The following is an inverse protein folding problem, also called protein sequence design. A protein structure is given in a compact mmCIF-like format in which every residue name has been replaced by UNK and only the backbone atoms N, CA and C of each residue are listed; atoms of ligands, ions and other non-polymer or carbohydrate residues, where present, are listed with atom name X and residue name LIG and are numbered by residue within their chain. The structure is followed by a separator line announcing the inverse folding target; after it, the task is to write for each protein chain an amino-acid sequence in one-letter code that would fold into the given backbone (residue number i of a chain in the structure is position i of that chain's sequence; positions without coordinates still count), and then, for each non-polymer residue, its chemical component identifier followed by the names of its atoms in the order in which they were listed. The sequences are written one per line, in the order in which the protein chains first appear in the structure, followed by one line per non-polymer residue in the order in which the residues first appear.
data_IF_252035429319
#
_entry.id   IF_252035429319
#
_cell.length_a   1.000
_cell.length_b   1.000
_cell.length_c   1.000
_cell.angle_alpha   90.00
_cell.angle_beta   90.00
_cell.angle_gamma   90.00
#
_symmetry.space_group_name_H-M   'P 1'
#
loop_
_entity.id
_entity.type
_entity.pdbx_description
1 polymer ?
#
# COMPACT_ATOMS: atom_id res chain seq x y z
N UNK A 1 32.53 -3.30 -4.04
CA UNK A 1 30.80 -2.55 -3.57
C UNK A 1 30.07 -3.96 -2.39
N UNK A 2 30.04 -3.75 -1.37
CA UNK A 2 29.16 -4.38 -0.49
C UNK A 2 28.01 -4.41 -1.00
N UNK A 3 27.39 -5.81 -0.96
CA UNK A 3 25.62 -5.49 -1.11
C UNK A 3 24.77 -6.13 -0.87
N UNK A 4 23.56 -5.92 -0.08
CA UNK A 4 22.58 -6.34 1.08
C UNK A 4 21.33 -7.29 0.59
N UNK A 5 21.28 -8.73 0.53
CA UNK A 5 20.50 -9.32 0.55
C UNK A 5 19.30 -8.94 1.30
N UNK A 6 17.93 -8.93 1.17
CA UNK A 6 17.04 -8.88 2.52
C UNK A 6 16.24 -10.45 1.77
N UNK A 7 16.17 -11.44 2.61
CA UNK A 7 15.05 -12.74 2.07
C UNK A 7 14.07 -12.34 2.91
N UNK A 8 12.98 -11.90 2.56
CA UNK A 8 11.72 -11.80 3.71
C UNK A 8 10.52 -13.14 3.00
N UNK A 9 10.42 -13.81 3.95
CA UNK A 9 9.51 -14.64 3.76
C UNK A 9 7.58 -14.05 3.86
N UNK A 10 6.85 -14.51 2.88
CA UNK A 10 5.74 -13.89 3.35
C UNK A 10 4.47 -14.15 4.54
N UNK A 11 3.99 -13.15 4.11
CA UNK A 11 2.94 -12.67 5.62
C UNK A 11 2.46 -14.27 5.62
N UNK A 12 1.52 -13.79 6.79
CA UNK A 12 0.82 -15.59 7.44
C UNK A 12 -0.40 -15.64 6.27
N UNK A 13 -0.61 -16.51 5.23
CA UNK A 13 -1.94 -16.28 4.37
C UNK A 13 -2.79 -17.44 5.03
N UNK A 14 -4.20 -17.12 4.74
CA UNK A 14 -5.33 -17.51 4.85
C UNK A 14 -5.82 -18.82 3.68
N UNK A 15 -5.80 -19.61 4.45
CA UNK A 15 -5.82 -21.42 4.09
C UNK A 15 -7.31 -21.52 3.78
N UNK A 16 -7.97 -21.09 4.94
CA UNK A 16 -9.59 -21.34 4.78
C UNK A 16 -10.63 -20.50 3.83
N UNK A 17 -9.96 -20.45 2.62
CA UNK A 17 -10.52 -19.49 1.14
C UNK A 17 -10.75 -20.59 0.47
N UNK A 18 -11.49 -20.82 -0.48
CA UNK A 18 -11.57 -21.93 -1.25
C UNK A 18 -10.63 -21.36 -2.41
N UNK A 19 -9.30 -21.37 -2.50
CA UNK A 19 -9.06 -21.12 -3.98
C UNK A 19 -7.69 -21.55 -4.06
N UNK A 20 -7.21 -21.49 -5.39
CA UNK A 20 -6.17 -22.35 -5.92
C UNK A 20 -5.24 -21.11 -4.96
N UNK A 21 -3.77 -22.42 -4.68
CA UNK A 21 -2.49 -22.02 -3.84
C UNK A 21 -2.29 -20.66 -3.97
N UNK A 22 -1.79 -20.63 -5.15
CA UNK A 22 -0.88 -19.23 -5.89
C UNK A 22 -2.11 -18.34 -5.46
N UNK A 23 -3.22 -17.99 -5.29
CA UNK A 23 -4.38 -17.20 -5.06
C UNK A 23 -4.79 -16.82 -4.01
N UNK A 24 -4.27 -18.07 -3.02
CA UNK A 24 -4.32 -18.00 -1.57
C UNK A 24 -3.96 -16.60 -0.71
N UNK A 25 -5.18 -15.50 -0.27
CA UNK A 25 -5.01 -14.19 0.46
C UNK A 25 -4.08 -14.26 1.92
N UNK A 26 -3.84 -13.09 2.00
CA UNK A 26 -3.18 -12.80 3.50
C UNK A 26 -4.04 -12.38 4.63
N UNK A 27 -3.91 -13.30 5.81
CA UNK A 27 -4.85 -12.80 7.07
C UNK A 27 -4.62 -11.86 7.06
N UNK A 28 -5.56 -10.60 8.29
CA UNK A 28 -4.98 -9.38 8.61
C UNK A 28 -3.69 -9.78 9.86
N UNK A 29 -3.62 -10.27 10.01
CA UNK A 29 -2.26 -10.79 10.93
C UNK A 29 -1.09 -10.43 9.86
N UNK A 30 -0.82 -11.08 8.93
CA UNK A 30 0.20 -11.31 7.76
C UNK A 30 0.14 -10.55 7.01
N UNK A 31 -0.85 -9.27 7.02
CA UNK A 31 -1.21 -8.05 6.44
C UNK A 31 -0.29 -6.88 7.58
N UNK A 32 -0.50 -6.78 8.50
CA UNK A 32 0.15 -6.21 9.57
C UNK A 32 1.69 -6.64 9.95
N UNK A 33 2.18 -7.56 9.45
CA UNK A 33 3.37 -8.22 9.74
C UNK A 33 4.21 -7.66 8.62
N UNK A 34 3.42 -7.78 7.45
CA UNK A 34 4.21 -7.20 6.25
C UNK A 34 4.47 -5.67 6.10
N UNK A 35 3.62 -5.24 6.53
CA UNK A 35 3.46 -3.47 7.16
C UNK A 35 4.58 -3.09 7.80
N UNK A 36 4.91 -3.88 9.29
CA UNK A 36 5.32 -3.45 10.34
C UNK A 36 6.78 -3.98 10.04
N UNK A 37 7.06 -5.06 9.25
CA UNK A 37 8.53 -5.25 8.82
C UNK A 37 9.36 -3.95 7.60
N UNK A 38 8.09 -3.32 7.06
CA UNK A 38 8.56 -2.78 6.17
C UNK A 38 8.69 -1.19 6.71
N UNK A 39 8.16 -0.94 7.40
CA UNK A 39 8.54 0.43 8.90
C UNK A 39 9.18 0.36 9.69
N UNK A 40 9.53 -1.07 9.63
CA UNK A 40 11.10 -0.91 10.39
C UNK A 40 12.40 -0.99 9.66
N UNK A 41 12.66 -1.35 8.63
CA UNK A 41 13.09 -1.15 7.75
C UNK A 41 13.68 -0.06 7.61
N UNK A 42 12.78 1.01 6.99
CA UNK A 42 12.55 2.50 6.88
C UNK A 42 13.22 3.34 7.93
N UNK A 43 12.57 2.80 9.13
CA UNK A 43 13.51 3.35 10.61
C UNK A 43 14.78 3.07 11.02
N UNK A 44 15.39 1.87 10.13
CA UNK A 44 16.78 1.76 10.08
C UNK A 44 17.63 1.80 8.53
N UNK A 45 17.07 2.91 8.00
CA UNK A 45 17.69 3.33 6.77
C UNK A 45 17.93 2.33 6.05
N UNK A 46 17.08 1.20 5.95
CA UNK A 46 17.48 -0.25 4.90
C UNK A 46 16.34 -0.35 3.92
N UNK A 47 16.06 0.37 3.41
CA UNK A 47 15.29 0.78 2.22
C UNK A 47 15.64 -0.12 1.03
N UNK A 48 15.20 -1.32 0.15
CA UNK A 48 15.76 -1.25 -1.12
C UNK A 48 15.62 -0.85 -2.44
N UNK A 49 16.36 -0.98 -3.46
CA UNK A 49 16.00 -0.01 -4.34
C UNK A 49 15.48 -1.05 -5.26
N UNK A 50 15.50 -2.53 -5.23
CA UNK A 50 14.64 -3.66 -5.66
C UNK A 50 14.37 -4.20 -5.06
N UNK A 51 12.55 -4.53 -5.41
CA UNK A 51 11.63 -5.75 -4.66
C UNK A 51 11.33 -6.97 -5.63
N UNK A 52 11.80 -7.79 -5.26
CA UNK A 52 11.39 -9.26 -6.20
C UNK A 52 10.79 -10.32 -5.38
N UNK A 53 9.46 -10.28 -5.84
CA UNK A 53 8.21 -11.41 -5.33
C UNK A 53 7.72 -12.77 -5.73
N UNK A 54 7.50 -13.63 -5.18
CA UNK A 54 6.83 -14.80 -6.21
C UNK A 54 5.31 -14.08 -6.49
N UNK A 55 4.63 -15.05 -7.79
CA UNK A 55 3.66 -14.34 -7.89
C UNK A 55 2.48 -14.81 -6.78
N UNK A 56 2.74 -15.52 -6.58
CA UNK A 56 1.59 -15.91 -5.08
C UNK A 56 1.21 -14.37 -4.75
N UNK A 57 -0.18 -14.80 -4.57
CA UNK A 57 -1.05 -13.55 -4.02
C UNK A 57 -0.56 -13.01 -2.38
N UNK A 58 -0.46 -13.99 -2.03
CA UNK A 58 0.24 -14.21 -0.47
C UNK A 58 1.88 -13.12 -0.61
N UNK A 59 2.50 -13.66 -1.47
CA UNK A 59 3.84 -13.15 -1.58
C UNK A 59 4.22 -11.72 -1.98
N UNK A 60 2.79 -11.50 -3.37
CA UNK A 60 2.99 -10.08 -3.76
C UNK A 60 2.32 -8.91 -2.55
N UNK A 61 1.36 -9.48 -1.80
CA UNK A 61 0.52 -8.71 -1.22
C UNK A 61 1.63 -8.41 0.47
N UNK A 62 2.38 -9.08 0.64
CA UNK A 62 3.43 -8.71 1.73
C UNK A 62 4.00 -8.29 0.68
N UNK A 63 4.79 -8.19 -0.14
CA UNK A 63 5.86 -7.35 -1.16
C UNK A 63 5.27 -5.57 -1.00
N UNK A 64 3.99 -5.66 -1.30
CA UNK A 64 3.54 -4.73 -1.73
C UNK A 64 3.04 -3.68 -0.84
N UNK A 65 2.85 -4.41 0.16
CA UNK A 65 2.67 -3.65 2.23
C UNK A 65 4.00 -3.32 2.60
N UNK A 66 5.03 -4.08 2.49
CA UNK A 66 6.50 -3.83 3.11
C UNK A 66 6.90 -2.31 2.25
N UNK A 67 6.24 -2.35 0.63
CA UNK A 67 6.88 -1.57 -0.13
C UNK A 67 6.19 0.30 0.48
N UNK A 68 5.12 0.53 0.28
CA UNK A 68 4.24 1.07 0.95
C UNK A 68 4.89 1.81 2.59
N UNK A 69 4.79 0.59 2.86
CA UNK A 69 5.64 1.28 4.72
C UNK A 69 6.66 1.93 4.41
N UNK A 70 7.41 1.44 3.44
CA UNK A 70 8.97 1.83 3.39
C UNK A 70 8.69 3.03 2.52
N UNK A 71 7.60 4.04 2.01
CA UNK A 71 7.26 4.84 1.32
C UNK A 71 7.58 4.65 -0.19
N UNK A 72 7.74 3.37 -0.79
CA UNK A 72 7.46 3.18 -2.14
C UNK A 72 6.65 2.78 -2.47
N UNK A 73 6.75 3.23 -4.27
CA UNK A 73 5.52 2.66 -5.18
C UNK A 73 5.83 1.23 -5.04
N UNK A 74 4.30 0.76 -6.00
CA UNK A 74 4.10 -0.50 -6.19
C UNK A 74 5.20 -1.13 -7.33
N UNK A 75 5.63 -0.14 -8.14
CA UNK A 75 6.48 -0.24 -8.99
C UNK A 75 8.20 -0.61 -8.62
N UNK A 76 8.28 -0.47 -7.88
CA UNK A 76 9.32 -0.96 -6.84
C UNK A 76 9.26 -2.63 -7.26
N UNK A 77 8.13 -3.02 -6.97
CA UNK A 77 7.98 -4.54 -6.94
C UNK A 77 7.62 -5.19 -8.33
N UNK A 78 9.06 -6.03 -8.94
CA UNK A 78 9.24 -6.75 -9.81
C UNK A 78 8.43 -8.07 -9.63
N UNK A 79 7.58 -8.99 -10.23
CA UNK A 79 7.19 -10.20 -9.80
C UNK A 79 7.81 -10.78 -10.72
N UNK A 80 8.96 -12.28 -9.66
CA UNK A 80 9.86 -13.16 -10.40
C UNK A 80 8.88 -14.63 -10.52
N UNK A 81 8.33 -15.29 -11.52
CA UNK A 81 8.10 -16.71 -11.76
C UNK A 81 8.92 -17.83 -10.94
N UNK A 82 10.16 -18.18 -11.21
CA UNK A 82 11.24 -18.83 -10.39
C UNK A 82 11.08 -18.88 -8.99
N UNK A 83 10.74 -17.84 -7.81
CA UNK A 83 10.39 -17.26 -6.40
C UNK A 83 9.69 -18.42 -6.28
N UNK A 84 8.35 -18.81 -6.97
CA UNK A 84 7.30 -19.87 -6.51
C UNK A 84 8.44 -21.26 -6.73
N UNK A 85 8.34 -21.85 -5.15
CA UNK A 85 8.81 -23.60 -5.43
C UNK A 85 10.33 -23.50 -6.00
N UNK A 86 10.81 -21.89 -6.18
CA UNK A 86 12.46 -22.32 -6.36
C UNK A 86 13.36 -23.27 -5.09
N UNK A 87 14.24 -24.01 -5.45
CA UNK A 87 15.27 -24.40 -5.20
C UNK A 87 16.45 -23.77 -4.80
N UNK A 88 17.41 -23.30 -3.61
CA UNK A 88 18.41 -22.50 -3.62
C UNK A 88 19.11 -22.01 -4.78
N UNK A 89 19.22 -22.86 -6.14
CA UNK A 89 20.32 -22.85 -7.44
C UNK A 89 19.33 -21.62 -7.88
N UNK A 90 17.85 -22.16 -8.64
CA UNK A 90 16.99 -21.38 -8.47
C UNK A 90 16.77 -20.10 -7.65
N UNK A 91 16.98 -19.50 -6.88
CA UNK A 91 16.79 -18.79 -6.39
C UNK A 91 18.38 -17.66 -6.27
N UNK A 92 19.09 -18.52 -6.51
CA UNK A 92 20.35 -18.02 -6.81
C UNK A 92 20.42 -16.91 -8.01
N UNK A 93 20.25 -17.93 -9.17
CA UNK A 93 19.90 -17.87 -10.61
C UNK A 93 18.95 -16.04 -10.80
N UNK A 94 18.13 -15.76 -9.53
CA UNK A 94 17.23 -15.23 -9.56
C UNK A 94 18.05 -13.59 -9.36
N UNK A 95 18.65 -13.77 -7.99
CA UNK A 95 19.46 -12.93 -7.59
C UNK A 95 20.44 -12.29 -8.43
N UNK A 96 21.27 -13.68 -9.16
CA UNK A 96 22.14 -13.31 -10.02
C UNK A 96 22.37 -11.89 -11.69
N UNK A 97 20.67 -11.75 -11.58
CA UNK A 97 20.22 -11.46 -12.67
C UNK A 97 20.08 -9.87 -12.17
N UNK A 98 20.32 -9.40 -11.06
CA UNK A 98 19.90 -8.13 -10.05
C UNK A 98 21.28 -7.66 -10.82
N UNK A 99 20.70 -6.64 -11.53
CA UNK A 99 21.52 -5.08 -12.05
C UNK A 99 22.84 -4.61 -11.09
N UNK A 100 24.02 -4.36 -11.33
CA UNK A 100 24.75 -3.70 -10.58
C UNK A 100 24.59 -3.20 -9.85
N UNK A 101 23.78 -1.49 -10.33
CA UNK A 101 23.60 -0.26 -9.50
C UNK A 101 22.76 -0.42 -8.94
N UNK A 102 22.08 -1.99 -8.47
CA UNK A 102 21.57 -2.07 -6.84
C UNK A 102 22.50 -2.90 -6.05
N UNK A 103 22.23 -1.83 -4.88
CA UNK A 103 22.98 -2.10 -3.65
C UNK A 103 22.15 -3.16 -2.62
N UNK A 104 20.95 -2.81 -2.52
CA UNK A 104 20.00 -3.50 -1.53
C UNK A 104 18.95 -4.16 -2.48
N UNK A 105 19.13 -5.46 -2.49
CA UNK A 105 17.55 -6.20 -3.00
C UNK A 105 17.43 -7.08 -2.23
N UNK A 106 15.99 -6.83 -1.79
CA UNK A 106 14.63 -7.56 -1.40
C UNK A 106 13.96 -8.92 -1.97
N UNK A 107 13.84 -10.18 -1.75
CA UNK A 107 13.46 -11.25 -2.49
C UNK A 107 12.10 -11.96 -1.59
N UNK A 108 10.86 -11.50 -2.16
CA UNK A 108 9.96 -11.62 -1.08
C UNK A 108 9.39 -13.29 -1.42
N UNK A 109 9.75 -14.61 -0.94
CA UNK A 109 9.54 -15.64 -1.30
C UNK A 109 8.29 -17.05 -0.01
N UNK A 110 9.32 -17.86 -0.32
CA UNK A 110 8.17 -19.27 0.47
C UNK A 110 9.29 -20.25 1.57
N UNK A 111 8.96 -20.61 2.23
CA UNK A 111 9.82 -21.78 2.48
C UNK A 111 9.14 -23.46 2.07
N UNK A 112 9.80 -24.45 2.07
CA UNK A 112 11.29 -24.14 2.82
C UNK A 112 12.45 -23.59 1.83
N UNK A 113 12.16 -23.65 0.66
CA UNK A 113 13.29 -22.87 -0.47
C UNK A 113 13.61 -21.42 0.13
N UNK A 114 13.53 -20.63 0.67
CA UNK A 114 13.84 -19.66 1.33
C UNK A 114 14.92 -19.57 2.54
N UNK A 115 14.49 -20.89 3.26
CA UNK A 115 15.23 -20.93 4.50
C UNK A 115 16.47 -22.36 3.71
N UNK A 116 16.51 -23.37 2.91
CA UNK A 116 17.19 -23.56 2.22
C UNK A 116 17.85 -22.80 1.91
N UNK A 117 17.67 -21.97 0.69
CA UNK A 117 18.67 -20.84 0.18
C UNK A 117 19.33 -19.95 1.15
N UNK A 118 18.83 -19.74 2.76
CA UNK A 118 19.74 -19.19 3.46
C UNK A 118 20.85 -19.80 4.17
N UNK A 119 20.57 -20.74 4.26
CA UNK A 119 21.27 -22.16 4.84
C UNK A 119 22.69 -22.17 3.70
N UNK A 120 22.01 -22.28 2.10
CA UNK A 120 23.10 -22.40 1.15
C UNK A 120 24.02 -21.76 0.70
N UNK A 121 23.77 -20.32 1.15
CA UNK A 121 24.33 -18.98 0.70
C UNK A 121 25.36 -18.73 2.09
N UNK A 122 25.48 -19.01 3.32
CA UNK A 122 26.16 -19.16 4.18
C UNK A 122 27.49 -19.58 4.30
N UNK A 123 28.40 -19.43 4.46
CA UNK A 123 29.77 -19.86 4.58
C UNK A 123 29.80 -21.08 6.08
N UNK A 124 28.76 -20.94 6.91
CA UNK A 124 29.26 -21.57 8.06
C UNK A 124 27.53 -21.84 8.52
N UNK A 125 27.24 -23.04 8.78
CA UNK A 125 25.97 -23.81 9.66
C UNK A 125 25.37 -22.61 10.56
N UNK A 126 24.20 -21.97 10.50
CA UNK A 126 23.23 -20.86 10.71
C UNK A 126 22.58 -21.49 12.00
N UNK A 127 22.94 -21.31 13.66
CA UNK A 127 22.42 -21.87 14.88
C UNK A 127 20.59 -22.27 14.69
N UNK A 128 20.48 -23.14 14.74
CA UNK A 128 19.12 -23.89 14.68
C UNK A 128 17.87 -23.02 15.60
N UNK A 129 17.12 -22.35 15.57
CA UNK A 129 16.13 -21.66 16.72
C UNK A 129 14.97 -22.68 17.44
N UNK A 130 15.01 -22.24 18.40
CA UNK A 130 14.23 -23.22 19.35
C UNK A 130 12.67 -23.78 18.55
N UNK A 131 12.07 -22.39 17.79
CA UNK A 131 10.93 -22.84 17.06
C UNK A 131 11.30 -23.89 16.01
N UNK A 132 11.81 -24.32 15.22
CA UNK A 132 12.58 -25.27 14.44
C UNK A 132 12.32 -24.06 12.49
N UNK A 133 11.96 -23.25 13.25
CA UNK A 133 12.21 -22.24 11.65
C UNK A 133 12.84 -20.96 11.44
N UNK A 134 13.65 -20.87 10.67
CA UNK A 134 14.38 -20.13 10.59
C UNK A 134 13.62 -18.49 10.57
N UNK A 135 13.24 -18.77 9.15
CA UNK A 135 12.27 -17.93 9.05
C UNK A 135 10.54 -18.17 8.85
N UNK A 136 10.08 -17.81 9.85
CA UNK A 136 8.57 -17.76 10.17
C UNK A 136 7.63 -16.98 9.19
N UNK A 137 6.15 -16.35 8.97
CA UNK A 137 5.83 -15.98 8.23
C UNK A 137 6.12 -14.45 9.08
N UNK A 138 6.11 -13.45 7.66
CA UNK A 138 7.09 -12.06 7.67
C UNK A 138 8.23 -11.96 8.17
N UNK A 139 9.18 -13.22 8.09
CA UNK A 139 10.41 -12.70 8.79
C UNK A 139 11.46 -12.66 8.21
N UNK A 140 12.37 -11.84 8.07
CA UNK A 140 13.46 -11.33 7.35
C UNK A 140 15.29 -11.62 7.95
N UNK A 141 15.83 -12.26 6.79
CA UNK A 141 17.29 -12.31 7.06
C UNK A 141 17.69 -11.48 6.18
N UNK A 142 18.58 -10.55 7.12
CA UNK A 142 19.72 -9.36 6.12
C UNK A 142 21.34 -10.28 6.06
N UNK A 143 21.33 -10.23 4.88
CA UNK A 143 22.91 -11.31 4.55
C UNK A 143 23.44 -9.75 3.86
N UNK A 144 24.99 -9.59 3.99
CA UNK A 144 25.89 -9.15 3.13
C UNK A 144 26.57 -9.54 2.61
N UNK A 145 27.07 -9.25 0.96
CA UNK A 145 27.54 -10.13 0.21
C UNK A 145 28.98 -8.94 -0.37
N UNK A 146 30.07 -9.79 -0.85
CA UNK A 146 31.16 -9.28 -1.84
C UNK A 146 30.70 -9.59 -2.87
N UNK A 147 31.39 -8.63 -3.78
CA UNK A 147 30.97 -8.59 -5.36
C UNK A 147 29.87 -8.62 -5.73
N UNK A 148 30.21 -8.53 -7.19
CA UNK A 148 28.62 -8.73 -8.44
C UNK A 148 27.73 -9.59 -7.91
N UNK A 149 26.44 -9.25 -8.07
CA UNK A 149 25.43 -10.12 -7.73
C UNK A 149 25.50 -11.63 -8.51
N UNK A 150 26.14 -11.87 -10.11
CA UNK A 150 26.13 -12.35 -10.75
C UNK A 150 27.33 -13.24 -10.22
N UNK A 151 27.93 -13.05 -9.19
CA UNK A 151 28.77 -13.98 -8.69
C UNK A 151 28.79 -14.47 -7.37
N UNK A 152 27.13 -14.68 -7.31
CA UNK A 152 26.43 -15.01 -5.78
C UNK A 152 26.77 -16.69 -5.77
N UNK A 153 27.12 -17.33 -4.91
CA UNK A 153 27.63 -18.78 -5.19
C UNK A 153 27.22 -19.30 -3.44
N UNK A 154 27.26 -20.42 -3.47
CA UNK A 154 26.97 -21.26 -2.22
C UNK A 154 28.44 -20.87 -1.00
N UNK A 155 28.15 -20.47 0.07
CA UNK A 155 28.60 -19.52 1.41
C UNK A 155 28.92 -18.26 0.65
N UNK A 156 28.63 -17.66 -0.18
CA UNK A 156 28.82 -16.07 -0.63
C UNK A 156 28.38 -15.02 -0.09
N UNK A 157 27.48 -15.31 0.72
CA UNK A 157 26.88 -14.26 1.95
C UNK A 157 27.32 -14.26 2.80
N UNK A 158 27.35 -13.73 3.77
CA UNK A 158 26.81 -13.66 5.41
C UNK A 158 25.81 -12.95 5.99
N UNK A 159 25.09 -13.71 6.65
CA UNK A 159 23.67 -13.49 7.77
C UNK A 159 24.06 -12.22 8.86
N UNK A 160 23.96 -11.14 8.39
CA UNK A 160 23.91 -9.97 9.02
C UNK A 160 22.93 -9.80 10.41
N UNK A 161 22.05 -9.79 9.82
CA UNK A 161 20.68 -10.02 11.03
C UNK A 161 19.56 -10.96 10.20
N UNK A 162 18.89 -11.38 11.57
CA UNK A 162 17.68 -12.07 11.02
C UNK A 162 16.22 -11.06 12.43
N UNK A 163 15.30 -11.11 11.51
CA UNK A 163 14.46 -10.24 12.32
C UNK A 163 13.04 -10.90 12.32
N UNK A 164 12.45 -10.92 13.64
CA UNK A 164 11.59 -11.73 13.21
C UNK A 164 10.33 -10.86 13.71
N UNK A 165 8.67 -11.12 13.25
CA UNK A 165 7.72 -10.16 13.45
C UNK A 165 7.31 -9.97 15.16
N UNK A 166 7.65 -10.79 16.03
CA UNK A 166 7.56 -10.47 16.86
C UNK A 166 8.04 -9.55 17.96
N UNK A 167 9.64 -9.34 17.26
CA UNK A 167 10.67 -8.72 17.70
C UNK A 167 10.34 -7.21 17.50
N UNK A 168 10.00 -6.82 16.50
CA UNK A 168 9.57 -5.58 16.25
C UNK A 168 8.99 -4.98 16.76
N UNK A 169 9.09 -3.71 16.98
CA UNK A 169 8.49 -2.65 18.03
C UNK A 169 6.77 -2.43 17.49
N UNK A 170 6.03 -2.11 18.79
CA UNK A 170 4.59 -1.69 18.53
C UNK A 170 4.13 -0.39 17.79
N UNK A 171 3.40 -0.74 17.17
CA UNK A 171 2.75 0.53 16.30
C UNK A 171 3.85 1.29 15.04
N UNK A 172 3.46 2.27 14.06
CA UNK A 172 4.63 2.78 13.05
C UNK A 172 5.06 4.06 13.84
N UNK A 173 5.61 4.22 13.36
CA UNK A 173 6.72 5.51 13.47
C UNK A 173 5.63 6.59 12.72
N UNK A 174 5.77 7.69 13.00
CA UNK A 174 5.36 9.08 12.91
C UNK A 174 5.73 10.64 13.00
N UNK A 175 5.89 11.14 11.98
CA UNK A 175 5.05 11.04 10.69
C UNK A 175 6.05 10.67 9.63
N UNK A 176 7.30 10.57 10.09
CA UNK A 176 8.81 9.89 9.42
C UNK A 176 8.83 8.60 9.76
N UNK A 177 9.59 8.04 9.21
CA UNK A 177 10.48 6.11 9.21
C UNK A 177 11.06 6.92 10.85
N UNK A 178 11.73 8.24 11.20
CA UNK A 178 12.37 8.22 12.22
C UNK A 178 11.79 9.05 13.84
N UNK A 179 10.74 8.91 13.40
CA UNK A 179 9.37 10.04 13.77
C UNK A 179 9.47 9.11 15.59
N UNK A 180 9.53 9.67 16.40
CA UNK A 180 9.43 9.74 17.80
C UNK A 180 7.89 9.15 18.44
N UNK A 181 6.68 9.51 17.74
CA UNK A 181 5.25 8.93 17.82
C UNK A 181 5.33 7.94 17.01
N UNK A 182 4.66 7.14 17.65
CA UNK A 182 3.77 5.78 17.42
C UNK A 182 2.12 5.73 17.32
N UNK A 183 2.04 4.91 16.04
CA UNK A 183 0.57 4.96 15.71
C UNK A 183 0.09 3.68 15.33
N UNK A 184 -1.29 3.21 15.22
CA UNK A 184 -1.75 2.05 14.86
C UNK A 184 -1.61 2.05 12.91
N UNK A 185 -1.41 3.00 12.56
CA UNK A 185 -1.16 2.77 10.74
C UNK A 185 0.36 3.30 10.28
N UNK A 186 1.00 3.08 9.15
CA UNK A 186 1.63 3.66 9.00
C UNK A 186 1.55 5.01 8.90
N UNK A 187 2.53 6.08 8.43
CA UNK A 187 2.39 7.32 8.38
C UNK A 187 1.37 8.00 7.07
N UNK A 188 1.38 7.06 5.90
CA UNK A 188 0.43 7.69 4.70
C UNK A 188 -1.25 6.86 5.14
N UNK A 189 -1.09 6.41 6.09
CA UNK A 189 -2.68 6.10 6.00
C UNK A 189 -3.61 7.60 6.43
N UNK A 190 -2.55 8.44 7.03
CA UNK A 190 -3.30 9.37 8.10
C UNK A 190 -3.46 10.97 6.64
N UNK A 191 -2.81 10.41 5.34
CA UNK A 191 -2.94 11.17 4.33
C UNK A 191 -4.46 10.85 3.54
N UNK A 192 -5.24 11.44 3.14
CA UNK A 192 -6.29 11.13 2.52
C UNK A 192 -6.95 12.05 1.69
N UNK A 193 -7.59 12.02 -0.01
CA UNK A 193 -7.82 12.27 -0.52
C UNK A 193 -9.35 12.35 -1.10
N UNK A 194 -10.12 13.19 -1.63
CA UNK A 194 -11.40 13.29 -1.66
C UNK A 194 -11.67 13.54 -3.03
N UNK A 195 -12.69 13.17 -3.64
CA UNK A 195 -13.83 13.96 -4.98
C UNK A 195 -14.91 14.88 -3.96
N UNK A 196 -14.90 15.84 -4.73
CA UNK A 196 -16.54 16.52 -4.84
C UNK A 196 -16.96 16.42 -5.98
N UNK A 197 -17.38 15.60 -6.82
CA UNK A 197 -17.92 15.35 -8.39
C UNK A 197 -18.91 16.02 -8.45
N UNK A 198 -19.47 17.34 -9.77
CA UNK A 198 -20.11 17.83 -9.76
C UNK A 198 -20.41 17.83 -11.13
N UNK A 199 -21.60 18.61 -11.22
CA UNK A 199 -21.89 19.11 -13.07
C UNK A 199 -23.14 19.96 -12.91
N UNK A 200 -23.26 20.55 -14.23
CA UNK A 200 -24.13 21.72 -14.40
C UNK A 200 -25.70 20.60 -15.56
N UNK A 201 -26.29 20.93 -14.82
CA UNK A 201 -27.60 20.89 -15.29
C UNK A 201 -29.31 21.74 -15.29
N UNK A 202 -29.25 21.92 -16.13
CA UNK A 202 -30.12 23.40 -16.60
C UNK A 202 -29.59 24.70 -15.52
N UNK A 203 -28.32 24.72 -15.80
CA UNK A 203 -28.11 26.20 -15.12
C UNK A 203 -27.95 25.73 -13.52
N UNK A 204 -28.20 24.61 -13.14
CA UNK A 204 -27.82 23.78 -11.76
C UNK A 204 -26.86 23.64 -11.37
N UNK A 205 -26.26 23.93 -10.48
CA UNK A 205 -24.65 22.99 -10.17
C UNK A 205 -25.40 21.72 -8.83
N UNK A 206 -25.08 20.96 -9.59
CA UNK A 206 -25.35 19.53 -8.84
C UNK A 206 -24.03 18.66 -8.36
N UNK A 207 -23.67 18.11 -7.03
CA UNK A 207 -23.10 16.99 -6.34
C UNK A 207 -23.34 15.78 -6.20
N UNK A 208 -22.52 14.93 -6.23
CA UNK A 208 -22.57 13.67 -6.30
C UNK A 208 -22.18 13.12 -5.07
N UNK A 209 -22.84 12.70 -4.04
CA UNK A 209 -22.45 11.67 -2.94
C UNK A 209 -22.84 10.24 -3.37
N UNK A 210 -22.24 9.39 -2.75
CA UNK A 210 -22.23 8.10 -2.19
C UNK A 210 -22.59 7.82 -1.12
N UNK A 211 -23.22 6.49 -0.76
CA UNK A 211 -23.19 5.53 0.22
C UNK A 211 -21.38 5.16 1.03
N UNK A 212 -21.72 5.18 2.07
CA UNK A 212 -20.62 4.70 2.77
C UNK A 212 -20.20 3.61 2.43
N UNK A 213 -19.14 2.23 2.87
CA UNK A 213 -19.06 0.87 2.18
C UNK A 213 -20.18 0.28 2.84
N UNK A 214 -20.84 0.50 4.10
CA UNK A 214 -21.92 -0.11 4.84
C UNK A 214 -23.50 0.84 4.64
N UNK A 215 -23.31 1.70 3.30
CA UNK A 215 -24.60 2.47 3.38
C UNK A 215 -25.35 3.32 4.67
N UNK A 216 -24.32 3.33 5.28
CA UNK A 216 -25.36 4.09 6.46
C UNK A 216 -25.30 5.36 6.48
N UNK A 217 -24.46 5.87 5.43
CA UNK A 217 -24.63 7.52 5.64
C UNK A 217 -23.95 8.08 4.21
N UNK A 218 -24.19 9.43 3.98
CA UNK A 218 -23.65 9.84 2.56
C UNK A 218 -22.22 10.25 3.02
N UNK A 219 -21.47 10.18 1.90
CA UNK A 219 -19.74 10.75 2.04
C UNK A 219 -19.49 10.96 0.70
N UNK A 220 -18.67 11.86 0.40
CA UNK A 220 -17.68 11.73 -0.82
C UNK A 220 -16.91 10.55 -0.97
N UNK A 221 -16.43 10.48 -2.72
CA UNK A 221 -15.48 9.35 -2.68
C UNK A 221 -13.97 9.87 -2.62
N UNK A 222 -13.76 9.03 -1.72
CA UNK A 222 -12.10 8.68 -0.28
C UNK A 222 -11.60 8.25 -0.33
N UNK A 223 -10.75 8.04 -0.41
CA UNK A 223 -8.69 7.11 -0.19
C UNK A 223 -8.04 7.82 0.82
N UNK A 224 -7.22 6.43 0.58
CA UNK A 224 -5.76 7.11 1.20
C UNK A 224 -4.74 7.35 0.14
N UNK A 225 -3.82 8.43 0.33
CA UNK A 225 -2.66 8.69 -0.81
C UNK A 225 -1.99 7.71 -0.95
N UNK A 226 -2.11 6.68 -1.57
CA UNK A 226 -0.69 5.90 -1.76
C UNK A 226 0.77 6.42 -1.97
N UNK A 227 2.13 5.93 -1.72
CA UNK A 227 3.55 6.26 -1.23
C UNK A 227 3.02 6.69 -3.52
N UNK A 228 3.70 7.43 -3.54
CA UNK A 228 4.08 8.11 -5.16
C UNK A 228 2.94 8.34 -5.86
N UNK A 229 1.68 8.37 -5.03
CA UNK A 229 0.51 9.06 -5.88
C UNK A 229 0.59 10.78 -5.72
N UNK A 230 -0.12 11.61 -6.65
CA UNK A 230 -0.44 12.82 -5.84
C UNK A 230 -1.53 12.77 -5.33
N UNK A 231 -2.42 13.80 -4.57
CA UNK A 231 -3.58 13.48 -3.99
C UNK A 231 -4.77 13.88 -4.74
N UNK A 232 -4.51 14.46 -5.72
CA UNK A 232 -5.33 14.71 -6.97
C UNK A 232 -5.40 13.30 -7.50
N UNK A 233 -4.78 12.59 -8.27
CA UNK A 233 -4.59 11.32 -8.71
C UNK A 233 -5.09 9.79 -7.72
N UNK A 234 -4.75 10.37 -6.67
CA UNK A 234 -5.98 9.22 -5.91
C UNK A 234 -7.26 10.02 -5.54
N UNK A 235 -7.65 11.03 -5.51
CA UNK A 235 -8.86 11.14 -5.77
C UNK A 235 -9.38 11.03 -6.77
N UNK A 236 -9.02 11.27 -7.81
CA UNK A 236 -9.62 10.08 -9.26
C UNK A 236 -9.82 9.09 -9.03
N UNK A 237 -8.95 8.15 -8.61
CA UNK A 237 -8.90 6.73 -9.01
C UNK A 237 -10.13 6.13 -7.61
N UNK A 238 -10.26 7.06 -6.51
CA UNK A 238 -11.60 6.51 -5.80
C UNK A 238 -12.65 7.04 -6.29
N UNK A 239 -12.59 8.03 -7.03
CA UNK A 239 -13.88 8.39 -7.81
C UNK A 239 -14.57 7.21 -8.71
N UNK A 240 -13.42 6.68 -9.40
CA UNK A 240 -13.62 5.80 -10.14
C UNK A 240 -14.22 4.33 -10.07
N UNK A 241 -13.41 3.85 -8.65
CA UNK A 241 -13.65 2.82 -7.86
C UNK A 241 -15.00 2.78 -6.88
N UNK A 242 -14.98 4.04 -6.29
CA UNK A 242 -16.12 3.44 -5.39
C UNK A 242 -17.01 4.66 -6.27
N UNK A 243 -17.31 5.06 -6.84
CA UNK A 243 -18.69 6.13 -7.21
C UNK A 243 -18.64 5.32 -8.92
N UNK A 244 -17.48 4.74 -9.87
CA UNK A 244 -17.94 4.58 -11.24
C UNK A 244 -17.91 6.15 -12.09
N UNK A 245 -17.37 6.71 -11.67
CA UNK A 245 -17.73 7.82 -12.31
C UNK A 245 -15.90 8.51 -13.05
N UNK A 246 -15.64 8.95 -13.97
CA UNK A 246 -14.55 9.46 -14.64
C UNK A 246 -15.29 10.97 -14.66
N UNK A 247 -13.68 11.83 -14.85
CA UNK A 247 -13.96 13.65 -15.00
C UNK A 247 -12.41 14.16 -14.98
N UNK A 248 -12.58 14.91 -15.03
CA UNK A 248 -11.35 16.19 -14.85
C UNK A 248 -11.68 17.08 -13.00
N UNK A 249 -10.46 17.25 -13.02
CA UNK A 249 -10.30 18.08 -11.84
C UNK A 249 -10.19 19.60 -12.02
N UNK A 250 -11.46 20.25 -11.59
CA UNK A 250 -11.06 22.15 -11.68
C UNK A 250 -10.40 22.73 -11.24
N UNK A 251 -9.80 23.77 -12.13
CA UNK A 251 -8.98 24.78 -11.81
C UNK A 251 -9.40 25.41 -10.70
N UNK A 252 -9.72 25.09 -9.75
CA UNK A 252 -10.68 26.09 -8.43
C UNK A 252 -9.56 25.51 -7.19
N UNK A 253 -9.01 26.19 -6.06
CA UNK A 253 -8.40 26.00 -5.11
C UNK A 253 -8.80 24.56 -4.36
N UNK A 254 -8.28 23.47 -3.65
CA UNK A 254 -8.68 22.47 -3.49
C UNK A 254 -9.28 22.88 -1.99
N UNK A 255 -10.17 22.00 -0.98
CA UNK A 255 -10.61 22.46 0.15
C UNK A 255 -10.13 21.05 1.43
N UNK A 256 -9.47 21.39 2.23
CA UNK A 256 -8.86 20.98 3.10
C UNK A 256 -9.61 20.53 4.22
N UNK A 257 -10.01 19.52 5.30
CA UNK A 257 -10.43 19.15 6.53
C UNK A 257 -9.39 17.80 6.81
N UNK A 258 -10.40 17.82 8.30
CA UNK A 258 -10.04 16.61 9.45
C UNK A 258 -10.77 15.61 9.72
N UNK A 259 -10.60 14.46 9.49
CA UNK A 259 -11.50 13.68 10.53
C UNK A 259 -10.61 12.43 11.34
N UNK A 260 -11.14 11.89 12.49
CA UNK A 260 -10.83 11.11 13.12
C UNK A 260 -10.78 9.86 12.65
N UNK A 261 -9.59 8.98 12.40
CA UNK A 261 -9.79 7.39 12.18
C UNK A 261 -8.44 6.99 12.35
N UNK A 262 -8.42 5.56 12.79
CA UNK A 262 -7.18 4.40 13.63
C UNK A 262 -6.77 5.19 14.37
N UNK A 263 -7.44 5.88 15.60
CA UNK A 263 -7.22 6.43 16.35
C UNK A 263 -6.34 7.92 16.56
N UNK A 264 -6.24 8.41 15.51
CA UNK A 264 -5.88 9.46 15.45
C UNK A 264 -6.65 10.53 14.62
N UNK A 265 -6.29 12.05 13.76
CA UNK A 265 -6.36 13.01 12.99
C UNK A 265 -6.27 12.45 11.59
N UNK A 266 -6.73 12.61 10.18
CA UNK A 266 -6.52 11.96 9.18
C UNK A 266 -6.83 13.59 8.46
N UNK A 267 -5.44 14.20 7.38
CA UNK A 267 -6.17 15.32 6.85
C UNK A 267 -6.74 14.71 5.36
N UNK A 268 -7.74 15.64 4.67
CA UNK A 268 -8.64 15.17 4.05
C UNK A 268 -8.32 16.26 2.63
N UNK A 269 -7.36 16.38 1.60
CA UNK A 269 -7.70 17.30 0.63
C UNK A 269 -8.81 16.77 -0.03
N UNK A 270 -9.58 17.85 -0.62
CA UNK A 270 -11.19 17.71 -1.11
C UNK A 270 -10.60 18.28 -2.29
N UNK A 271 -10.79 17.82 -3.36
CA UNK A 271 -10.59 18.63 -5.32
C UNK A 271 -11.86 18.76 -5.82
N UNK A 272 -12.45 19.30 -6.20
CA UNK A 272 -13.37 19.75 -7.37
C UNK A 272 -12.94 18.29 -7.88
N UNK A 273 -14.23 17.81 -8.96
CA UNK A 273 -14.13 17.06 -10.25
C UNK A 273 -15.37 17.34 -11.32
N UNK A 274 -15.43 17.89 -12.38
CA UNK A 274 -16.31 17.49 -13.16
C UNK A 274 -16.76 15.94 -13.89
N UNK A 275 -17.37 15.98 -13.56
CA UNK A 275 -18.36 14.47 -14.06
C UNK A 275 -18.17 14.43 -15.89
N UNK A 276 -17.45 14.13 -16.37
CA UNK A 276 -18.02 13.60 -17.75
C UNK A 276 -18.73 12.42 -18.54
N UNK A 277 -18.10 11.26 -17.04
CA UNK A 277 -18.57 9.61 -17.35
C UNK A 277 -18.98 9.27 -16.46
N UNK A 278 -20.07 8.50 -16.23
CA UNK A 278 -20.80 7.72 -15.45
C UNK A 278 -20.94 6.04 -15.73
N UNK A 279 -20.51 5.38 -14.93
CA UNK A 279 -20.39 3.91 -15.29
C UNK A 279 -22.18 3.27 -14.80
N UNK A 280 -22.90 2.40 -15.36
CA UNK A 280 -23.89 1.54 -14.78
C UNK A 280 -23.73 1.28 -13.77
N UNK A 281 -24.78 0.87 -12.66
CA UNK A 281 -24.86 0.50 -11.28
C UNK A 281 -23.92 -1.38 -11.43
N UNK A 282 -24.20 -1.94 -12.42
CA UNK A 282 -23.52 -3.28 -12.41
C UNK A 282 -21.93 -3.47 -12.90
N UNK A 283 -21.50 -2.34 -13.55
CA UNK A 283 -20.44 -2.26 -14.11
C UNK A 283 -19.35 -1.62 -13.08
N UNK A 284 -19.44 -1.24 -12.02
CA UNK A 284 -18.87 -0.37 -11.16
C UNK A 284 -18.25 -1.41 -10.15
N UNK A 285 -16.84 -1.18 -9.99
CA UNK A 285 -16.14 -1.98 -8.92
C UNK A 285 -16.51 -2.05 -7.43
N UNK A 286 -17.52 -0.92 -7.21
CA UNK A 286 -18.51 -0.76 -5.73
C UNK A 286 -19.63 -1.03 -5.98
N UNK A 287 -20.27 -1.68 -6.78
CA UNK A 287 -21.73 -1.70 -7.14
C UNK A 287 -22.58 -1.67 -5.29
N UNK A 288 -22.18 -2.23 -4.87
CA UNK A 288 -23.33 -2.02 -3.57
C UNK A 288 -23.29 -0.82 -2.93
N UNK A 289 -22.43 0.38 -3.58
CA UNK A 289 -22.62 1.66 -2.85
C UNK A 289 -23.87 2.64 -3.57
N UNK A 290 -24.59 2.73 -2.42
CA UNK A 290 -25.23 4.19 -3.92
C UNK A 290 -24.84 5.00 -3.96
N UNK A 291 -25.58 5.92 -4.92
CA UNK A 291 -25.23 7.34 -5.18
C UNK A 291 -26.20 7.81 -6.07
N UNK A 292 -26.05 9.35 -5.62
CA UNK A 292 -26.95 9.96 -5.97
C UNK A 292 -27.13 11.51 -5.91
N UNK A 293 -26.98 12.20 -7.02
CA UNK A 293 -26.99 14.00 -7.35
C UNK A 293 -28.11 14.62 -6.67
N UNK A 294 -27.40 16.00 -5.64
CA UNK A 294 -27.68 16.58 -4.89
C UNK A 294 -27.50 18.13 -5.16
N UNK A 295 -28.48 19.07 -4.40
CA UNK A 295 -27.69 20.45 -4.58
C UNK A 295 -26.91 20.12 -3.41
N UNK A 296 -25.99 21.41 -3.71
CA UNK A 296 -24.94 21.70 -2.67
C UNK A 296 -25.43 21.54 -1.01
N UNK A 297 -26.36 22.44 -1.62
CA UNK A 297 -26.53 22.73 0.60
C UNK A 297 -27.62 21.51 0.85
N UNK A 298 -28.30 20.58 0.42
CA UNK A 298 -28.80 19.23 0.55
C UNK A 298 -27.55 17.85 0.71
N UNK A 299 -26.85 17.82 0.08
CA UNK A 299 -25.72 17.65 0.13
C UNK A 299 -24.59 17.81 1.37
N UNK A 300 -24.45 18.93 1.48
CA UNK A 300 -24.13 19.15 2.79
C UNK A 300 -24.57 19.06 4.05
N UNK A 301 -25.98 18.91 4.02
CA UNK A 301 -26.97 18.39 5.20
C UNK A 301 -26.92 16.96 5.54
N UNK A 302 -26.55 16.45 4.32
CA UNK A 302 -26.75 14.82 4.24
C UNK A 302 -25.09 14.35 4.76
N UNK A 303 -24.21 14.73 4.45
CA UNK A 303 -22.88 14.05 4.68
C UNK A 303 -22.79 14.18 6.63
N UNK A 304 -21.74 13.06 6.78
CA UNK A 304 -21.88 13.35 8.19
C UNK A 304 -20.62 14.22 8.41
N UNK A 305 -20.56 14.98 9.53
CA UNK A 305 -19.64 15.67 9.96
C UNK A 305 -19.04 17.02 9.78
N UNK A 306 -19.64 17.82 10.09
CA UNK A 306 -19.26 19.65 10.05
C UNK A 306 -18.43 20.21 9.42
N UNK A 307 -17.48 19.77 9.50
CA UNK A 307 -16.22 20.34 8.50
C UNK A 307 -16.39 19.54 7.24
N UNK A 308 -16.38 18.50 7.17
CA UNK A 308 -16.81 17.89 5.75
C UNK A 308 -18.07 18.95 4.71
N UNK A 309 -19.35 19.29 5.73
CA UNK A 309 -19.93 20.07 5.54
C UNK A 309 -19.61 21.01 4.65
N UNK A 310 -18.92 21.91 5.75
CA UNK A 310 -18.23 23.42 5.59
C UNK A 310 -17.26 23.47 4.22
N UNK A 311 -16.63 22.43 4.12
CA UNK A 311 -16.14 22.30 2.50
C UNK A 311 -16.29 22.43 1.61
N UNK A 312 -17.51 21.54 1.80
CA UNK A 312 -17.90 20.76 0.44
C UNK A 312 -19.18 22.53 -0.01
N UNK A 313 -19.44 22.93 0.99
CA UNK A 313 -20.40 24.72 0.43
C UNK A 313 -19.17 25.36 0.04
N UNK A 314 -18.04 25.43 0.67
CA UNK A 314 -17.09 26.65 -0.16
C UNK A 314 -16.68 26.14 -1.38
N UNK A 315 -16.02 25.04 -1.42
CA UNK A 315 -15.71 24.34 -3.09
C UNK A 315 -16.79 25.00 -3.82
N UNK A 316 -18.31 24.74 -3.30
CA UNK A 316 -19.07 24.82 -4.39
C UNK A 316 -19.42 26.24 -5.04
N UNK A 317 -19.38 26.89 -4.08
CA UNK A 317 -19.29 28.62 -3.97
C UNK A 317 -18.10 29.30 -4.68
N UNK A 318 -16.75 28.41 -4.75
CA UNK A 318 -16.08 28.35 -5.84
C UNK A 318 -16.24 28.38 -6.97
N UNK A 319 -16.58 27.01 -7.40
CA UNK A 319 -17.06 26.57 -8.49
C UNK A 319 -18.03 27.15 -9.19
N UNK A 320 -19.03 27.88 -8.32
CA UNK A 320 -20.36 28.42 -9.15
C UNK A 320 -19.75 30.29 -9.31
N UNK A 321 -18.40 30.77 -8.74
CA UNK A 321 -17.67 32.31 -9.06
C UNK A 321 -16.73 32.26 -9.95
N UNK A 322 -15.99 30.44 -10.58
CA UNK A 322 -15.15 30.44 -11.29
C UNK A 322 -15.43 29.82 -12.51
N UNK A 323 -16.73 29.53 -12.54
CA UNK A 323 -17.28 29.28 -14.17
C UNK A 323 -18.31 30.04 -14.75
N UNK A 324 -18.18 31.58 -14.16
CA UNK A 324 -18.61 32.79 -14.91
C UNK A 324 -18.01 32.96 -15.72
N UNK A 325 -16.74 32.67 -16.29
CA UNK A 325 -16.14 33.40 -17.68
C UNK A 325 -16.10 31.83 -18.57
#
# INVERSE_FOLDING_TARGET
MSRELLLLRHGKSDGSVPVDDLARPLKKRGKLGAQRMGAWLAEQGRVPQRILTSPAERARATAEKCAKAMGLTVEAVTVEPDLYEGDPEALAHVVARCPDDISRLMVVGHNPGLEEFLDWLSPEPLPEPESGKRLPTAALARLGLDGAWASLAAGGARLLELKRPKALPEGFPFPFPDGAERRERPAYYYTQSAVLPYRWRDGALEVLLIGSSSNRHWSLPKGIVEPGLSPEASALKEAGEEAGIGGAIAAVAPGHYRQAKWGAACEVALFAMRVDAEQPQHDREEPHRTRRWFAPEEAAAAVRGEALARELRALAARLRSGGAS
#
